data_IF_123589740928
#
_entry.id   IF_123589740928
#
_cell.length_a   1.000
_cell.length_b   1.000
_cell.length_c   1.000
_cell.angle_alpha   90.00
_cell.angle_beta   90.00
_cell.angle_gamma   90.00
#
_symmetry.space_group_name_H-M   'P 1'
#
loop_
_entity.id
_entity.type
_entity.pdbx_description
1 polymer ?
#
# COMPACT_ATOMS: atom_id res chain seq x y z
N UNK A 1 -27.80 34.11 -8.29
CA UNK A 1 -26.95 34.00 -9.52
C UNK A 1 -26.58 32.56 -9.23
N UNK A 2 -27.18 31.73 -10.11
CA UNK A 2 -27.58 30.15 -10.38
C UNK A 2 -25.06 29.85 -10.60
N UNK A 3 -25.14 29.26 -9.75
CA UNK A 3 -23.29 28.88 -10.29
C UNK A 3 -23.57 28.45 -11.53
N UNK A 4 -22.56 28.54 -12.37
CA UNK A 4 -22.32 28.13 -13.39
C UNK A 4 -22.46 26.79 -14.14
N UNK A 5 -22.97 26.11 -14.78
CA UNK A 5 -22.37 24.72 -15.05
C UNK A 5 -20.94 24.40 -15.00
N UNK A 6 -20.57 23.31 -15.22
CA UNK A 6 -19.19 22.76 -15.27
C UNK A 6 -18.61 23.29 -16.79
N UNK A 7 -19.69 23.28 -17.87
CA UNK A 7 -18.76 23.19 -18.91
C UNK A 7 -18.52 25.14 -19.02
N UNK A 8 -19.67 26.04 -18.70
CA UNK A 8 -19.83 27.01 -18.65
C UNK A 8 -17.99 27.61 -17.93
N UNK A 9 -18.06 27.25 -16.74
CA UNK A 9 -16.56 27.33 -15.99
C UNK A 9 -15.45 26.90 -16.75
N UNK A 10 -15.51 26.28 -17.68
CA UNK A 10 -14.46 25.52 -18.78
C UNK A 10 -14.23 26.61 -19.54
N UNK A 11 -15.28 27.03 -19.91
CA UNK A 11 -15.28 28.13 -21.48
C UNK A 11 -14.91 29.53 -20.92
N UNK A 12 -14.91 30.17 -19.73
CA UNK A 12 -14.41 31.10 -18.95
C UNK A 12 -13.24 31.18 -18.52
N UNK A 13 -12.83 29.77 -17.91
CA UNK A 13 -11.35 29.84 -17.66
C UNK A 13 -10.53 29.55 -19.18
N UNK A 14 -11.25 28.83 -20.35
CA UNK A 14 -10.16 28.92 -21.35
C UNK A 14 -9.80 30.43 -21.70
N UNK A 15 -10.82 31.13 -22.11
CA UNK A 15 -10.97 32.79 -22.73
C UNK A 15 -10.17 33.95 -21.70
N UNK A 16 -10.04 33.52 -20.40
CA UNK A 16 -9.37 34.34 -19.14
C UNK A 16 -7.83 33.84 -19.24
N UNK A 17 -7.46 32.17 -19.30
CA UNK A 17 -6.35 31.89 -19.88
C UNK A 17 -5.48 32.52 -21.49
N UNK A 18 -6.34 32.36 -21.91
CA UNK A 18 -6.04 32.35 -23.71
C UNK A 18 -5.32 33.75 -24.13
N UNK A 19 -5.43 34.77 -23.36
CA UNK A 19 -4.41 35.51 -23.33
C UNK A 19 -2.57 35.28 -22.88
N UNK A 20 -2.57 34.54 -21.82
CA UNK A 20 -1.25 33.99 -20.98
C UNK A 20 -0.76 32.67 -22.02
N UNK A 21 -1.26 31.97 -22.77
CA UNK A 21 -1.25 30.58 -23.59
C UNK A 21 -1.11 29.60 -22.70
N UNK A 22 -2.29 29.02 -23.33
CA UNK A 22 -2.51 27.09 -22.92
C UNK A 22 -1.34 26.42 -23.39
N UNK A 23 -0.84 25.18 -22.89
CA UNK A 23 0.29 24.59 -23.61
C UNK A 23 0.25 23.02 -22.45
N UNK A 24 -1.04 22.37 -22.79
CA UNK A 24 -1.48 21.19 -22.16
C UNK A 24 -1.71 20.31 -22.66
N UNK A 25 -1.16 18.90 -22.15
CA UNK A 25 -1.87 17.36 -22.60
C UNK A 25 -2.05 17.52 -24.40
N UNK A 26 -1.25 18.04 -24.88
CA UNK A 26 -2.10 18.19 -26.45
C UNK A 26 -2.93 19.60 -26.98
N UNK A 27 -3.14 20.33 -25.97
CA UNK A 27 -4.62 21.51 -26.19
C UNK A 27 -3.04 22.38 -26.35
N UNK A 28 -3.13 23.20 -27.33
CA UNK A 28 -2.16 24.48 -27.38
C UNK A 28 -3.61 25.70 -27.89
N UNK A 29 -3.71 26.79 -26.80
CA UNK A 29 -4.05 27.93 -27.30
C UNK A 29 -3.41 29.18 -27.02
N UNK A 30 -3.11 29.93 -27.71
CA UNK A 30 -2.23 30.89 -27.92
C UNK A 30 -3.25 32.37 -28.87
N UNK A 31 -2.52 33.23 -28.55
CA UNK A 31 -3.23 34.50 -29.20
C UNK A 31 -2.86 34.86 -30.36
N UNK A 32 -3.52 34.57 -31.37
CA UNK A 32 -3.48 35.05 -32.60
C UNK A 32 -3.97 36.21 -33.48
N UNK A 33 -3.46 37.22 -33.74
CA UNK A 33 -3.63 38.80 -34.33
C UNK A 33 -5.17 39.18 -33.20
N UNK A 34 -6.27 39.31 -33.75
CA UNK A 34 -7.50 39.68 -32.37
C UNK A 34 -8.37 38.60 -32.30
N UNK A 35 -7.73 37.30 -32.44
CA UNK A 35 -8.23 36.36 -32.40
C UNK A 35 -7.59 34.91 -31.49
N UNK A 36 -8.30 33.79 -31.75
CA UNK A 36 -6.75 32.89 -30.09
C UNK A 36 -6.36 31.61 -31.74
N UNK A 37 -5.29 30.81 -31.83
CA UNK A 37 -5.17 29.88 -32.03
C UNK A 37 -5.24 28.65 -31.42
N UNK A 38 -6.89 27.80 -32.13
CA UNK A 38 -6.93 26.06 -31.14
C UNK A 38 -5.76 25.33 -31.59
N UNK A 39 -5.23 24.60 -31.07
CA UNK A 39 -4.99 23.31 -31.82
C UNK A 39 -5.06 22.01 -30.93
N UNK A 40 -5.35 20.91 -30.92
CA UNK A 40 -5.62 19.62 -30.23
C UNK A 40 -4.72 18.80 -31.59
N UNK A 41 -4.03 17.61 -31.08
CA UNK A 41 -4.00 16.29 -32.51
C UNK A 41 -4.39 16.32 -33.44
N UNK A 42 -5.61 16.43 -33.63
CA UNK A 42 -6.80 16.12 -34.08
C UNK A 42 -7.05 17.71 -35.13
N UNK A 43 -7.24 18.66 -34.42
CA UNK A 43 -8.26 19.99 -35.21
C UNK A 43 -6.68 21.33 -34.52
N UNK A 44 -7.05 22.03 -35.73
CA UNK A 44 -6.08 23.15 -35.91
C UNK A 44 -7.26 24.36 -36.43
N UNK A 45 -7.94 25.49 -35.42
CA UNK A 45 -8.57 25.95 -35.90
C UNK A 45 -8.20 28.06 -35.50
N UNK A 46 -8.92 28.96 -35.88
CA UNK A 46 -8.71 30.70 -35.34
C UNK A 46 -10.18 30.67 -34.76
N UNK A 47 -10.34 30.79 -33.14
CA UNK A 47 -11.40 30.91 -32.89
C UNK A 47 -11.14 32.55 -31.99
N UNK A 48 -12.46 33.25 -32.00
CA UNK A 48 -12.82 34.35 -31.31
C UNK A 48 -13.10 34.03 -29.99
N UNK A 49 -13.11 34.57 -28.81
CA UNK A 49 -13.24 34.70 -27.30
C UNK A 49 -14.61 33.40 -27.50
N UNK A 50 -15.76 34.03 -28.34
CA UNK A 50 -16.93 33.82 -28.17
C UNK A 50 -17.05 31.90 -28.52
N UNK A 51 -16.32 31.92 -29.73
CA UNK A 51 -16.22 30.27 -30.14
C UNK A 51 -14.95 29.30 -29.30
N UNK A 52 -13.90 30.39 -28.38
CA UNK A 52 -13.05 29.09 -27.45
C UNK A 52 -14.81 28.37 -26.52
N UNK A 53 -15.23 29.73 -25.74
CA UNK A 53 -16.38 29.07 -24.98
C UNK A 53 -17.11 28.27 -25.50
N UNK A 54 -17.30 28.20 -26.96
CA UNK A 54 -18.04 26.94 -27.14
C UNK A 54 -17.15 25.63 -27.81
N UNK A 55 -16.16 25.81 -27.32
CA UNK A 55 -15.52 24.67 -27.48
C UNK A 55 -15.13 24.16 -25.96
N UNK A 56 -15.86 24.79 -25.26
CA UNK A 56 -15.97 24.38 -23.55
C UNK A 56 -15.61 22.94 -23.20
N UNK A 57 -16.74 22.24 -23.98
CA UNK A 57 -17.01 20.64 -24.08
C UNK A 57 -15.60 19.36 -24.40
N UNK A 58 -14.88 20.18 -25.19
CA UNK A 58 -13.67 19.55 -25.87
C UNK A 58 -12.75 18.77 -24.96
N UNK A 59 -12.83 17.66 -25.10
CA UNK A 59 -12.20 16.63 -23.61
C UNK A 59 -10.80 17.34 -23.55
N UNK A 60 -9.91 17.87 -24.30
CA UNK A 60 -8.88 18.66 -24.05
C UNK A 60 -9.01 19.88 -22.97
N UNK A 61 -9.96 20.58 -23.57
CA UNK A 61 -10.41 21.77 -22.82
C UNK A 61 -10.80 21.17 -21.57
N UNK A 62 -11.56 20.29 -21.47
CA UNK A 62 -12.07 19.93 -19.86
C UNK A 62 -10.64 18.78 -19.22
N UNK A 63 -9.93 18.28 -19.72
CA UNK A 63 -8.90 17.87 -19.29
C UNK A 63 -7.69 18.76 -18.39
N UNK A 64 -7.64 20.03 -19.62
CA UNK A 64 -6.61 20.91 -19.13
C UNK A 64 -7.36 21.97 -17.44
N UNK A 65 -8.94 21.92 -17.83
CA UNK A 65 -9.78 23.06 -16.82
C UNK A 65 -9.03 21.88 -15.30
N UNK A 66 -9.76 20.66 -15.70
CA UNK A 66 -9.45 19.61 -14.43
C UNK A 66 -7.89 19.65 -13.92
N UNK A 67 -7.12 19.79 -14.08
CA UNK A 67 -5.77 19.13 -13.79
C UNK A 67 -5.53 21.38 -13.68
N UNK A 68 -6.04 21.48 -14.15
CA UNK A 68 -5.26 23.70 -13.37
C UNK A 68 -6.09 24.08 -12.91
N UNK A 69 -7.32 23.79 -12.57
CA UNK A 69 -7.99 24.64 -12.16
C UNK A 69 -9.38 23.66 -10.80
N UNK A 70 -9.24 22.24 -11.34
CA UNK A 70 -9.71 21.39 -9.72
C UNK A 70 -8.76 20.86 -9.06
N UNK A 71 -7.67 20.18 -9.36
CA UNK A 71 -6.96 19.86 -8.70
C UNK A 71 -5.64 20.49 -8.40
N UNK A 72 -5.17 21.06 -9.46
CA UNK A 72 -4.37 22.79 -9.07
C UNK A 72 -3.11 21.91 -8.82
N UNK A 73 -1.79 22.41 -7.89
CA UNK A 73 -0.73 22.16 -7.35
C UNK A 73 0.21 21.38 -8.57
N UNK A 74 0.92 22.22 -8.88
CA UNK A 74 1.86 20.63 -10.31
C UNK A 74 2.95 20.56 -8.98
N UNK A 75 3.43 19.36 -9.44
CA UNK A 75 4.67 18.69 -8.45
C UNK A 75 3.92 18.02 -7.19
N UNK A 76 2.61 17.48 -7.03
CA UNK A 76 1.95 17.68 -5.50
C UNK A 76 2.01 16.17 -6.00
N UNK A 77 1.99 15.36 -4.88
CA UNK A 77 1.62 13.79 -4.88
C UNK A 77 0.34 13.78 -5.04
N UNK A 78 -0.58 14.55 -4.91
CA UNK A 78 -2.21 14.26 -5.12
C UNK A 78 -2.22 14.00 -6.86
N UNK A 79 -1.50 15.56 -7.33
CA UNK A 79 -1.75 15.25 -8.82
C UNK A 79 -1.31 14.41 -9.21
N UNK A 80 0.20 13.99 -8.79
CA UNK A 80 0.88 12.60 -9.66
C UNK A 80 0.21 11.36 -9.57
N UNK A 81 -0.39 10.98 -8.35
CA UNK A 81 -1.30 9.84 -8.16
C UNK A 81 -2.49 9.75 -9.04
N UNK A 82 -3.06 11.01 -9.04
CA UNK A 82 -4.50 10.87 -9.72
C UNK A 82 -3.79 10.89 -10.87
N UNK A 83 -3.11 11.52 -12.04
CA UNK A 83 -2.62 11.59 -13.20
C UNK A 83 -2.07 9.95 -13.12
N UNK A 84 -1.28 9.57 -12.54
CA UNK A 84 -0.97 7.64 -12.31
C UNK A 84 -2.40 6.69 -12.59
N UNK A 85 -3.40 6.99 -11.42
CA UNK A 85 -4.65 6.28 -11.49
C UNK A 85 -5.42 6.76 -13.15
N UNK A 86 -5.23 7.42 -13.58
CA UNK A 86 -6.18 7.32 -14.76
C UNK A 86 -5.32 7.06 -16.09
N UNK A 87 -4.02 7.00 -15.78
CA UNK A 87 -2.79 6.05 -17.20
C UNK A 87 -2.27 7.39 -17.93
N UNK A 88 -2.78 8.88 -17.25
CA UNK A 88 -2.22 10.37 -17.90
C UNK A 88 -1.06 10.10 -18.75
N UNK A 89 0.23 9.62 -18.16
CA UNK A 89 1.21 9.34 -19.11
C UNK A 89 1.19 8.54 -20.34
N UNK A 90 0.51 7.38 -20.20
CA UNK A 90 0.33 6.13 -21.14
C UNK A 90 -0.57 6.52 -22.29
N UNK A 91 -1.57 7.16 -21.81
CA UNK A 91 -2.86 7.42 -22.74
C UNK A 91 -3.13 8.98 -23.86
N UNK A 92 -3.26 9.37 -24.28
CA UNK A 92 -3.91 10.37 -25.12
C UNK A 92 -4.77 10.58 -24.24
N UNK A 93 -5.65 12.06 -24.43
CA UNK A 93 -6.60 13.06 -23.53
C UNK A 93 -8.01 11.99 -23.87
N UNK A 94 -8.43 11.71 -25.85
CA UNK A 94 -9.48 11.11 -26.09
C UNK A 94 -9.48 9.79 -25.53
N UNK A 95 -8.02 8.81 -25.57
CA UNK A 95 -7.94 7.59 -25.56
C UNK A 95 -8.34 7.19 -23.86
N UNK A 96 -7.87 7.88 -23.20
CA UNK A 96 -8.13 8.25 -21.65
C UNK A 96 -9.35 8.57 -21.10
N UNK A 97 -9.91 9.08 -21.51
CA UNK A 97 -11.51 9.67 -21.33
C UNK A 97 -12.70 8.32 -21.87
N UNK A 98 -11.93 7.56 -22.76
CA UNK A 98 -12.92 6.51 -23.35
C UNK A 98 -12.94 5.38 -22.24
N UNK A 99 -11.65 5.36 -21.93
CA UNK A 99 -10.96 4.17 -20.74
C UNK A 99 -12.09 4.64 -19.39
N UNK A 100 -12.08 5.92 -18.86
CA UNK A 100 -12.47 6.14 -17.98
C UNK A 100 -14.29 6.79 -17.81
N UNK A 101 -14.47 6.28 -18.83
CA UNK A 101 -16.26 6.50 -19.28
C UNK A 101 -16.90 5.17 -18.50
N UNK A 102 -15.84 4.07 -19.30
CA UNK A 102 -16.38 2.50 -18.97
C UNK A 102 -15.93 2.06 -17.17
N UNK A 103 -15.20 2.98 -16.44
CA UNK A 103 -14.59 2.97 -14.99
C UNK A 103 -13.04 2.20 -15.74
N UNK A 104 -12.09 2.82 -15.22
CA UNK A 104 -10.54 2.41 -15.26
C UNK A 104 -10.42 2.38 -13.64
N UNK A 105 -9.88 1.08 -13.47
CA UNK A 105 -9.24 0.71 -12.20
C UNK A 105 -8.00 0.42 -12.29
N UNK A 106 -7.54 0.72 -11.22
CA UNK A 106 -6.07 0.33 -10.71
C UNK A 106 -5.61 -0.44 -9.44
N UNK A 107 -4.89 -0.95 -9.01
CA UNK A 107 -4.39 -1.63 -7.34
C UNK A 107 -3.55 -1.01 -6.73
N UNK A 108 -3.83 -0.29 -5.83
CA UNK A 108 -3.04 -0.04 -4.75
C UNK A 108 -3.08 -0.51 -2.99
N UNK A 109 -1.97 -1.21 -2.89
CA UNK A 109 -1.83 -2.15 -1.98
C UNK A 109 -3.28 -3.16 -2.04
N UNK A 110 -3.84 -3.42 -1.37
CA UNK A 110 -4.98 -4.33 -1.23
C UNK A 110 -7.25 -3.48 -1.97
N UNK A 111 -6.08 -2.58 -2.39
CA UNK A 111 -7.24 -1.56 -3.02
C UNK A 111 -7.34 -1.52 -4.20
N UNK A 112 -8.43 -1.92 -4.65
CA UNK A 112 -9.23 -1.33 -6.48
C UNK A 112 -9.98 0.27 -5.86
N UNK A 113 -8.71 0.49 -6.90
CA UNK A 113 -8.93 2.07 -7.04
C UNK A 113 -9.79 2.18 -8.63
N UNK A 114 -10.98 2.71 -7.87
CA UNK A 114 -11.61 3.31 -9.81
C UNK A 114 -12.01 4.30 -10.43
N UNK A 115 -11.45 5.12 -11.31
CA UNK A 115 -11.43 6.37 -11.58
C UNK A 115 -12.91 6.10 -12.96
N UNK A 116 -13.35 7.35 -12.67
CA UNK A 116 -14.96 7.61 -13.63
C UNK A 116 -14.88 8.66 -13.84
N UNK A 117 -15.15 9.14 -15.32
CA UNK A 117 -15.18 10.06 -16.25
C UNK A 117 -17.16 10.45 -16.24
N UNK A 118 -17.48 11.69 -16.03
CA UNK A 118 -18.79 11.51 -15.99
C UNK A 118 -19.29 12.64 -16.83
N UNK A 119 -20.66 13.49 -17.27
CA UNK A 119 -20.48 14.13 -18.37
C UNK A 119 -19.52 15.47 -18.10
N UNK A 120 -19.49 16.29 -19.13
CA UNK A 120 -18.46 17.64 -18.54
C UNK A 120 -17.28 17.26 -18.31
N UNK A 121 -16.61 16.48 -18.19
CA UNK A 121 -15.13 16.03 -17.52
C UNK A 121 -15.33 15.97 -16.34
N UNK A 122 -15.95 15.59 -15.77
CA UNK A 122 -15.81 15.63 -14.04
C UNK A 122 -15.56 13.90 -13.87
N UNK A 123 -14.57 13.92 -12.68
CA UNK A 123 -14.13 12.73 -12.17
C UNK A 123 -14.46 12.64 -11.02
N UNK A 124 -15.24 11.35 -10.77
CA UNK A 124 -15.59 10.60 -9.65
C UNK A 124 -14.25 9.19 -9.39
N UNK A 125 -14.19 9.03 -8.50
CA UNK A 125 -13.60 8.00 -7.34
C UNK A 125 -14.67 7.03 -6.91
N UNK A 126 -13.90 5.57 -6.77
CA UNK A 126 -14.32 4.78 -5.97
C UNK A 126 -13.26 4.04 -5.51
N UNK A 127 -13.42 3.99 -4.37
CA UNK A 127 -12.31 3.10 -3.30
C UNK A 127 -13.19 1.81 -2.80
N UNK A 128 -12.41 0.33 -3.03
CA UNK A 128 -12.89 -0.55 -1.85
C UNK A 128 -11.69 -1.83 -1.63
N UNK A 129 -11.48 -2.93 -1.09
CA UNK A 129 -11.44 -3.85 -1.21
C UNK A 129 -10.80 -4.30 -2.50
N UNK A 130 -10.07 -5.27 -2.88
CA UNK A 130 -9.82 -5.53 -4.41
C UNK A 130 -10.90 -6.88 -4.40
N UNK A 131 -10.82 -8.08 -3.60
CA UNK A 131 -11.52 -9.19 -3.61
C UNK A 131 -12.73 -8.51 -3.37
N UNK A 132 -13.34 -7.00 -3.07
CA UNK A 132 -14.64 -6.78 -3.13
C UNK A 132 -15.28 -6.31 -4.55
N UNK A 133 -14.61 -6.09 -5.43
CA UNK A 133 -14.52 -5.72 -6.83
C UNK A 133 -15.99 -6.47 -7.47
N UNK A 134 -17.13 -5.96 -7.57
CA UNK A 134 -18.36 -6.92 -8.12
C UNK A 134 -19.09 -7.21 -6.92
N UNK A 135 -19.14 -6.68 -5.46
CA UNK A 135 -19.61 -7.36 -4.62
C UNK A 135 -20.02 -6.03 -4.30
N UNK A 136 -21.95 -6.30 -3.54
CA UNK A 136 -22.68 -5.16 -2.88
C UNK A 136 -22.47 -5.51 -1.35
N UNK A 137 -21.54 -4.15 -1.10
CA UNK A 137 -20.71 -4.04 0.26
C UNK A 137 -21.56 -2.35 0.67
N UNK A 138 -20.94 -2.32 2.24
CA UNK A 138 -21.45 -1.03 2.44
C UNK A 138 -20.87 0.63 1.74
N UNK A 139 -21.83 0.79 1.02
CA UNK A 139 -20.93 2.76 0.72
C UNK A 139 -21.06 3.60 1.37
N UNK A 140 -19.72 4.64 1.68
CA UNK A 140 -19.56 5.54 2.30
C UNK A 140 -18.80 6.68 0.81
N UNK A 141 -19.56 7.81 1.38
CA UNK A 141 -18.53 8.97 0.85
C UNK A 141 -18.39 9.83 1.59
N UNK A 142 -17.79 9.99 2.82
CA UNK A 142 -17.08 10.57 3.64
C UNK A 142 -15.71 9.82 4.09
N UNK A 143 -14.03 10.09 3.57
CA UNK A 143 -13.04 9.94 3.89
C UNK A 143 -12.69 9.42 5.48
N UNK A 144 -13.57 10.16 5.99
CA UNK A 144 -12.96 9.94 7.78
C UNK A 144 -13.69 8.84 8.18
N UNK A 145 -14.49 8.03 7.18
CA UNK A 145 -15.19 6.70 7.97
C UNK A 145 -13.86 5.68 7.63
N UNK A 146 -13.26 5.79 6.78
CA UNK A 146 -11.58 5.11 6.39
C UNK A 146 -11.74 4.78 8.15
N UNK A 147 -11.17 5.01 9.03
CA UNK A 147 -10.17 5.38 9.76
C UNK A 147 -11.02 4.58 10.91
N UNK A 148 -12.22 4.29 11.11
CA UNK A 148 -12.95 3.07 11.38
C UNK A 148 -12.64 1.64 11.26
N UNK A 149 -12.99 1.70 9.61
CA UNK A 149 -13.59 0.48 9.42
C UNK A 149 -12.10 0.02 9.46
N UNK A 150 -11.18 0.60 8.62
CA UNK A 150 -9.57 -0.18 8.72
C UNK A 150 -8.85 -0.66 9.71
N UNK A 151 -9.05 -0.15 10.96
CA UNK A 151 -8.90 -0.64 12.28
C UNK A 151 -8.44 -1.38 12.73
N UNK A 152 -9.72 -2.43 12.28
CA UNK A 152 -9.30 -4.55 12.67
C UNK A 152 -9.39 -4.74 11.65
N UNK A 153 -8.72 -5.99 11.39
CA UNK A 153 -9.24 -6.85 10.50
C UNK A 153 -10.94 -8.03 10.20
N UNK A 154 -10.61 -8.52 9.38
CA UNK A 154 -11.94 -8.87 9.40
C UNK A 154 -12.00 -10.01 10.60
N UNK A 155 -11.42 -10.42 11.06
CA UNK A 155 -11.47 -11.21 12.70
C UNK A 155 -11.91 -10.43 13.82
N UNK A 156 -11.16 -8.84 13.84
CA UNK A 156 -11.76 -8.01 14.98
C UNK A 156 -10.38 -8.04 15.62
N UNK A 157 -9.73 -8.44 14.87
CA UNK A 157 -8.03 -8.13 15.51
C UNK A 157 -7.51 -6.45 15.24
N UNK A 158 -6.63 -6.00 15.90
CA UNK A 158 -6.70 -4.46 15.95
C UNK A 158 -5.29 -4.82 14.72
N UNK A 159 -5.15 -3.78 13.60
CA UNK A 159 -3.95 -3.81 12.53
C UNK A 159 -2.79 -2.76 12.88
N UNK A 160 -1.77 -3.12 13.94
CA UNK A 160 -0.38 -2.28 14.32
C UNK A 160 -0.53 -1.56 12.85
N UNK A 161 -0.05 -2.36 11.72
CA UNK A 161 0.45 -2.08 10.85
C UNK A 161 -0.51 -1.88 9.21
N UNK A 162 -0.82 -0.39 9.09
CA UNK A 162 -1.75 -0.35 7.77
C UNK A 162 -1.50 -0.88 6.62
N UNK A 163 0.05 -1.54 6.14
CA UNK A 163 0.21 -1.83 5.21
C UNK A 163 0.33 -3.55 5.28
N UNK A 164 -0.15 -4.12 6.83
CA UNK A 164 -0.14 -5.43 6.23
C UNK A 164 -1.29 -6.08 5.82
N UNK A 165 -1.57 -7.12 5.21
CA UNK A 165 -2.30 -7.41 3.66
C UNK A 165 -3.17 -8.62 4.95
N UNK A 166 -4.05 -7.75 5.23
CA UNK A 166 -5.32 -8.08 6.35
C UNK A 166 -6.14 -6.71 6.73
N UNK A 167 -6.29 -6.09 5.06
CA UNK A 167 -7.06 -4.79 5.04
C UNK A 167 -8.64 -5.36 5.32
N UNK A 168 -9.85 -4.92 6.07
CA UNK A 168 -10.79 -5.42 6.27
C UNK A 168 -11.82 -5.31 5.05
N UNK A 169 -12.58 -6.48 4.46
CA UNK A 169 -13.58 -6.29 3.51
C UNK A 169 -15.09 -5.68 3.77
N UNK A 170 -15.58 -5.64 2.95
CA UNK A 170 -16.82 -5.50 3.39
C UNK A 170 -17.52 -3.47 3.27
N UNK A 171 -17.10 -3.14 2.29
CA UNK A 171 -16.79 -1.44 2.23
C UNK A 171 -16.30 -0.95 1.02
N UNK A 172 -17.16 0.43 0.29
CA UNK A 172 -16.55 0.98 -0.31
C UNK A 172 -16.65 2.36 -0.18
N UNK A 173 -16.14 3.14 -0.84
CA UNK A 173 -16.31 4.79 -0.72
C UNK A 173 -16.49 5.06 -2.30
N UNK A 174 -17.43 6.04 -2.56
CA UNK A 174 -18.26 5.67 -3.97
C UNK A 174 -18.17 7.32 -3.75
N UNK A 175 -18.70 7.88 -5.03
CA UNK A 175 -18.66 9.35 -5.74
C UNK A 175 -17.42 10.52 -5.17
N UNK A 176 -16.35 9.78 -4.66
CA UNK A 176 -15.52 11.41 -4.20
C UNK A 176 -14.51 11.89 -5.35
N UNK A 177 -14.43 12.99 -4.93
CA UNK A 177 -13.34 13.56 -6.17
C UNK A 177 -12.12 13.70 -5.26
N UNK A 178 -11.41 14.24 -6.39
CA UNK A 178 -9.72 13.48 -6.43
C UNK A 178 -9.08 14.13 -4.64
N UNK A 179 -9.68 14.80 -3.82
CA UNK A 179 -9.32 15.68 -2.65
C UNK A 179 -9.33 14.34 -1.80
N UNK A 180 -10.36 13.68 -2.01
CA UNK A 180 -11.31 12.96 -1.27
C UNK A 180 -11.36 11.47 -1.14
N UNK A 181 -11.22 11.21 -2.25
CA UNK A 181 -9.73 10.36 -2.70
C UNK A 181 -8.61 10.11 -2.08
N UNK A 182 -7.70 10.86 -2.05
CA UNK A 182 -6.31 10.77 -1.77
C UNK A 182 -6.44 10.89 -0.22
N UNK A 183 -7.26 11.32 -0.01
CA UNK A 183 -7.24 11.27 1.93
C UNK A 183 -7.61 9.97 2.46
N UNK A 184 -8.89 9.40 1.67
CA UNK A 184 -8.97 8.11 1.90
C UNK A 184 -8.31 7.30 2.06
N UNK A 185 -7.16 7.25 0.75
CA UNK A 185 -6.16 6.29 0.69
C UNK A 185 -5.37 6.89 1.78
N UNK A 186 -4.86 7.55 2.00
CA UNK A 186 -4.41 7.65 3.14
C UNK A 186 -4.56 7.73 4.55
N UNK A 187 -5.98 7.58 4.74
CA UNK A 187 -6.43 6.84 6.00
C UNK A 187 -6.34 5.48 6.47
N UNK A 188 -6.25 4.81 4.94
CA UNK A 188 -6.44 3.21 4.84
C UNK A 188 -4.38 2.84 4.66
N UNK A 189 -3.76 3.56 4.30
CA UNK A 189 -2.13 3.32 3.63
C UNK A 189 -1.62 4.67 3.71
N UNK A 190 -1.34 5.00 5.45
CA UNK A 190 -0.95 6.50 5.68
C UNK A 190 0.89 6.73 4.94
N UNK A 191 0.94 8.01 4.43
CA UNK A 191 2.08 8.60 3.29
C UNK A 191 2.61 7.49 2.21
N UNK A 192 1.63 6.27 2.13
CA UNK A 192 2.40 6.28 0.88
C UNK A 192 2.18 6.32 -0.35
N UNK A 193 0.99 7.84 -0.56
CA UNK A 193 1.25 8.44 -1.88
C UNK A 193 2.06 9.55 -1.80
N UNK A 194 2.51 9.48 -0.77
CA UNK A 194 3.33 10.82 -0.43
C UNK A 194 5.28 10.26 -0.99
N UNK A 195 5.35 9.31 -0.27
CA UNK A 195 6.21 8.37 -0.45
C UNK A 195 6.76 7.95 -1.81
N UNK A 196 5.51 7.46 -2.47
CA UNK A 196 5.67 6.62 -4.21
C UNK A 196 6.05 8.42 -4.75
N UNK A 197 5.77 9.04 -4.78
CA UNK A 197 5.85 10.53 -5.44
C UNK A 197 7.22 11.12 -5.17
N UNK A 198 7.79 10.86 -3.89
CA UNK A 198 8.87 11.02 -3.70
C UNK A 198 10.14 10.58 -4.53
N UNK A 199 10.06 9.01 -4.29
CA UNK A 199 10.77 7.87 -4.72
C UNK A 199 10.80 8.57 -6.45
N UNK A 200 9.85 8.98 -6.87
CA UNK A 200 9.62 8.77 -8.75
C UNK A 200 10.39 10.25 -8.69
N UNK A 201 10.35 10.95 -7.89
CA UNK A 201 11.06 12.61 -7.80
C UNK A 201 12.55 12.03 -7.90
N UNK A 202 12.82 11.10 -7.34
CA UNK A 202 14.50 10.77 -6.88
C UNK A 202 14.82 11.46 -5.03
N UNK A 203 13.79 11.67 -4.76
CA UNK A 203 13.65 12.93 -3.36
C UNK A 203 13.31 11.49 -2.53
N UNK A 204 13.29 10.37 -2.57
CA UNK A 204 13.36 9.35 -1.12
C UNK A 204 13.69 9.33 -0.27
N UNK A 205 14.04 9.81 1.00
CA UNK A 205 14.79 9.61 1.77
C UNK A 205 14.91 8.73 2.64
N UNK A 206 15.34 7.74 2.39
CA UNK A 206 15.60 6.06 3.06
C UNK A 206 16.72 6.25 4.30
N UNK A 207 16.05 5.80 5.17
CA UNK A 207 16.63 5.29 6.30
C UNK A 207 17.24 3.92 6.68
N UNK A 208 18.20 4.08 6.63
CA UNK A 208 18.72 2.44 6.64
C UNK A 208 18.97 1.81 8.19
N UNK A 209 19.29 0.77 7.76
CA UNK A 209 18.91 -0.04 9.35
C UNK A 209 19.81 0.33 10.44
N UNK A 210 21.46 0.15 10.42
CA UNK A 210 22.00 1.22 10.77
C UNK A 210 21.85 2.64 11.68
N UNK A 211 21.00 3.73 11.04
CA UNK A 211 20.76 4.39 11.02
C UNK A 211 19.25 4.70 11.70
N UNK A 212 18.45 3.87 11.51
CA UNK A 212 17.38 3.51 12.19
C UNK A 212 17.36 2.59 13.53
N UNK A 213 18.53 1.80 14.00
CA UNK A 213 18.67 1.09 15.03
C UNK A 213 19.62 2.12 16.30
N UNK A 214 20.33 2.76 15.51
CA UNK A 214 21.46 3.47 16.40
C UNK A 214 20.65 4.84 17.18
N UNK A 215 19.25 4.90 16.74
CA UNK A 215 18.60 6.04 17.23
C UNK A 215 17.75 5.33 18.50
N UNK A 216 17.58 4.14 18.40
CA UNK A 216 17.25 3.58 19.26
C UNK A 216 18.07 3.54 20.74
N UNK A 217 16.84 3.55 21.49
CA UNK A 217 17.13 3.75 23.31
C UNK A 217 16.66 3.13 24.41
N UNK A 218 17.14 2.75 25.21
CA UNK A 218 16.34 2.71 26.57
C UNK A 218 16.38 0.92 26.52
N UNK A 219 15.25 0.14 26.40
CA UNK A 219 15.18 -1.42 26.37
C UNK A 219 15.23 -1.81 24.92
N UNK A 220 15.10 -0.22 24.14
CA UNK A 220 15.37 -0.77 22.53
C UNK A 220 16.77 -0.63 22.38
N UNK A 221 17.91 0.26 22.80
CA UNK A 221 18.83 0.07 22.53
C UNK A 221 19.70 -1.19 22.34
N UNK A 222 19.43 -2.38 22.62
CA UNK A 222 19.82 -3.61 22.42
C UNK A 222 19.69 -3.83 20.65
N UNK A 223 18.75 -3.45 19.92
CA UNK A 223 18.35 -3.47 18.86
C UNK A 223 19.92 -3.25 17.46
N UNK A 224 20.82 -2.74 17.88
CA UNK A 224 22.37 -2.21 17.05
C UNK A 224 22.82 -3.45 16.92
N UNK A 225 22.50 -4.80 18.08
CA UNK A 225 23.47 -5.41 17.75
C UNK A 225 22.57 -7.03 16.78
N UNK A 226 21.82 -6.14 16.11
CA UNK A 226 20.79 -7.31 15.17
C UNK A 226 21.76 -6.97 14.01
N UNK A 227 22.82 -7.71 13.56
CA UNK A 227 23.34 -7.32 12.64
C UNK A 227 23.67 -9.06 11.48
N UNK A 228 24.47 -9.01 10.19
CA UNK A 228 24.13 -9.80 9.28
C UNK A 228 23.06 -10.87 8.89
N UNK A 229 23.54 -12.35 9.36
CA UNK A 229 22.48 -13.28 8.52
C UNK A 229 21.34 -12.93 9.74
N UNK A 230 21.04 -12.16 10.96
CA UNK A 230 20.44 -12.11 11.97
C UNK A 230 19.28 -11.27 11.25
N UNK A 231 19.93 -10.04 10.88
CA UNK A 231 19.18 -9.14 10.40
C UNK A 231 18.38 -9.60 8.96
N UNK A 232 18.96 -10.08 8.37
CA UNK A 232 18.54 -10.93 7.12
C UNK A 232 17.03 -11.70 7.47
N UNK A 233 17.52 -12.59 8.57
CA UNK A 233 16.16 -13.46 8.81
C UNK A 233 14.70 -12.77 9.33
N UNK A 234 15.54 -11.74 10.60
CA UNK A 234 14.42 -10.42 10.78
C UNK A 234 13.95 -9.65 9.37
N UNK A 235 14.56 -9.23 8.27
CA UNK A 235 13.80 -9.13 7.51
C UNK A 235 12.76 -10.30 6.32
N UNK A 236 13.36 -10.98 6.58
CA UNK A 236 12.28 -12.08 5.70
C UNK A 236 11.23 -12.92 6.52
N UNK A 237 11.54 -12.64 7.84
CA UNK A 237 10.21 -12.62 8.47
C UNK A 237 9.59 -11.28 8.77
N UNK A 238 9.38 -10.33 8.17
CA UNK A 238 8.82 -9.40 8.50
C UNK A 238 8.33 -8.32 7.17
N UNK A 239 8.96 -8.66 6.69
CA UNK A 239 9.13 -7.35 5.38
C UNK A 239 8.70 -8.04 3.89
N UNK A 240 8.28 -9.20 3.68
CA UNK A 240 8.09 -10.09 2.59
C UNK A 240 6.61 -9.13 2.42
N UNK A 241 6.16 -9.88 1.40
CA UNK A 241 4.56 -9.46 0.38
C UNK A 241 3.78 -9.88 1.29
N UNK A 242 3.95 -10.95 1.81
CA UNK A 242 2.90 -11.81 2.78
C UNK A 242 2.68 -10.99 4.33
N UNK A 243 3.58 -10.54 4.53
CA UNK A 243 3.89 -9.70 5.88
C UNK A 243 3.22 -7.83 5.45
N UNK A 244 3.53 -7.61 4.59
CA UNK A 244 3.53 -5.79 4.41
C UNK A 244 3.69 -5.94 3.02
N UNK A 245 2.78 -5.03 2.75
CA UNK A 245 2.61 -4.42 1.11
C UNK A 245 3.53 -3.53 0.59
N UNK A 246 4.35 -3.09 1.58
CA UNK A 246 5.56 -1.89 0.73
C UNK A 246 6.78 -2.73 0.71
N UNK A 247 6.95 -2.51 -0.79
CA UNK A 247 7.99 -2.44 -1.31
C UNK A 247 9.60 -2.02 -0.16
N UNK A 248 10.48 -2.61 0.07
CA UNK A 248 11.52 -2.02 1.16
C UNK A 248 12.72 -1.59 0.32
N UNK A 249 12.85 -0.19 0.70
CA UNK A 249 14.04 0.46 0.12
C UNK A 249 15.25 0.85 1.12
N UNK A 250 14.92 0.49 2.07
CA UNK A 250 16.13 0.23 3.47
C UNK A 250 17.00 -0.96 3.40
N UNK A 251 18.30 -0.90 3.58
CA UNK A 251 18.77 -1.93 3.53
C UNK A 251 19.81 -2.46 5.03
N UNK A 252 21.05 -2.68 5.47
CA UNK A 252 21.92 -2.67 6.42
C UNK A 252 22.52 -1.59 6.25
N UNK A 253 22.57 -0.85 5.35
CA UNK A 253 23.60 0.36 5.29
C UNK A 253 22.96 1.19 4.08
N UNK A 254 23.96 2.26 3.46
CA UNK A 254 23.90 2.84 2.07
C UNK A 254 24.89 1.86 1.09
N UNK A 255 26.05 1.08 2.07
CA UNK A 255 27.16 0.50 1.14
C UNK A 255 26.50 -1.05 1.24
N UNK A 256 26.00 -1.34 2.09
CA UNK A 256 25.17 -2.97 2.90
C UNK A 256 23.84 -3.47 2.38
N UNK A 257 24.03 -3.71 1.17
CA UNK A 257 22.65 -4.67 1.00
C UNK A 257 22.14 -5.85 1.09
N UNK A 258 20.73 -6.37 1.87
CA UNK A 258 20.39 -7.46 2.52
C UNK A 258 19.99 -8.25 1.46
N UNK A 259 20.37 -9.15 1.28
CA UNK A 259 19.93 -10.11 -0.02
C UNK A 259 18.64 -10.67 0.43
N UNK A 260 17.67 -10.61 1.36
CA UNK A 260 16.38 -10.80 1.38
C UNK A 260 15.92 -9.98 0.26
N UNK A 261 14.63 -10.36 -0.41
CA UNK A 261 13.90 -9.83 -1.88
C UNK A 261 13.15 -8.46 -0.85
N UNK A 262 13.17 -7.33 -1.66
CA UNK A 262 12.51 -6.11 -1.22
C UNK A 262 10.97 -6.39 -1.21
N UNK A 263 10.64 -7.05 -1.63
CA UNK A 263 9.14 -6.78 -2.32
C UNK A 263 8.64 -6.23 -3.36
N UNK A 264 7.00 -6.83 -3.73
CA UNK A 264 6.95 -6.41 -5.14
C UNK A 264 6.25 -5.50 -4.88
N UNK A 265 5.78 -4.63 -3.89
CA UNK A 265 4.52 -3.71 -3.56
C UNK A 265 4.97 -2.14 -4.58
N UNK A 266 3.90 -1.50 -4.92
CA UNK A 266 3.67 -0.44 -5.77
C UNK A 266 4.30 0.77 -4.93
N UNK A 267 4.15 1.13 -3.54
CA UNK A 267 4.72 2.24 -3.04
C UNK A 267 5.69 1.98 -1.86
N UNK A 268 6.88 2.39 -1.49
CA UNK A 268 7.95 2.57 -0.90
C UNK A 268 8.12 2.62 0.48
N UNK A 269 8.55 1.86 0.92
CA UNK A 269 9.22 1.42 2.60
C UNK A 269 10.40 2.33 2.82
N UNK A 270 10.66 3.14 3.33
CA UNK A 270 11.50 4.13 3.24
C UNK A 270 12.77 3.80 4.77
N UNK A 271 11.72 3.56 5.59
CA UNK A 271 12.56 2.96 6.82
C UNK A 271 12.22 1.62 7.87
N UNK A 272 13.06 0.95 8.33
CA UNK A 272 12.50 0.33 9.36
C UNK A 272 11.39 1.03 10.27
N UNK A 273 10.14 -0.07 10.34
CA UNK A 273 8.87 0.37 10.93
C UNK A 273 9.00 0.13 12.57
N UNK A 274 8.38 0.93 13.29
CA UNK A 274 8.04 0.11 14.84
C UNK A 274 7.77 -0.90 15.05
N UNK A 275 7.10 -1.45 14.32
CA UNK A 275 6.60 -3.23 14.44
C UNK A 275 8.11 -4.26 14.24
N UNK A 276 8.96 -3.68 13.15
CA UNK A 276 10.14 -4.18 12.75
C UNK A 276 11.20 -4.42 13.96
N UNK A 277 11.27 -3.17 14.63
CA UNK A 277 11.91 -2.54 16.30
C UNK A 277 11.42 -3.57 16.86
N UNK A 278 9.90 -3.74 17.46
CA UNK A 278 9.96 -4.30 18.46
C UNK A 278 10.20 -6.18 18.09
N UNK A 279 10.32 -6.70 16.81
CA UNK A 279 10.54 -7.54 16.75
C UNK A 279 11.73 -7.99 16.35
N UNK A 280 12.68 -7.70 15.99
CA UNK A 280 14.25 -7.49 16.23
C UNK A 280 14.68 -6.95 17.50
N UNK A 281 14.08 -6.41 18.24
CA UNK A 281 14.20 -6.50 19.77
C UNK A 281 14.40 -7.89 20.51
N UNK A 282 13.15 -8.80 20.30
CA UNK A 282 12.87 -10.13 20.72
C UNK A 282 13.96 -10.94 19.85
N UNK A 283 14.61 -10.96 18.43
CA UNK A 283 15.37 -11.62 17.78
C UNK A 283 16.68 -11.52 18.00
N UNK A 284 16.74 -10.09 18.40
CA UNK A 284 18.53 -9.73 19.12
C UNK A 284 18.70 -10.85 20.35
N UNK A 285 17.35 -10.69 21.28
CA UNK A 285 17.52 -11.68 22.39
C UNK A 285 17.52 -12.54 22.39
N UNK A 286 17.41 -13.83 21.38
CA UNK A 286 17.46 -15.05 21.18
C UNK A 286 18.40 -15.06 20.46
N UNK A 287 18.86 -14.63 19.97
CA UNK A 287 20.54 -14.75 19.23
C UNK A 287 21.40 -14.38 20.27
N UNK A 288 21.41 -13.90 21.05
CA UNK A 288 22.03 -13.56 22.55
C UNK A 288 22.73 -14.96 23.34
N UNK A 289 20.93 -15.70 22.81
CA UNK A 289 21.25 -17.11 23.64
C UNK A 289 22.46 -18.29 23.37
N UNK A 290 23.15 -18.67 23.83
CA UNK A 290 24.30 -19.55 23.82
C UNK A 290 23.63 -20.72 23.47
N UNK A 291 23.74 -21.11 22.06
CA UNK A 291 23.25 -22.21 21.84
C UNK A 291 23.44 -23.94 22.25
N UNK A 292 22.59 -24.71 22.48
CA UNK A 292 22.80 -25.88 23.10
C UNK A 292 22.34 -27.26 22.31
N UNK A 293 22.67 -28.09 22.70
CA UNK A 293 22.20 -29.50 22.01
C UNK A 293 21.27 -30.31 22.88
N UNK A 294 20.22 -30.28 22.40
CA UNK A 294 18.71 -30.82 22.81
C UNK A 294 19.21 -32.26 22.18
N UNK A 295 18.76 -33.88 22.87
CA UNK A 295 18.92 -34.99 21.98
C UNK A 295 17.60 -35.53 22.64
N UNK A 296 16.82 -36.11 21.45
CA UNK A 296 15.73 -36.80 21.90
C UNK A 296 15.44 -37.94 20.50
N UNK A 297 14.47 -38.68 21.14
CA UNK A 297 14.10 -39.49 19.59
C UNK A 297 12.77 -39.15 18.97
N UNK A 298 12.55 -38.64 17.58
CA UNK A 298 11.00 -38.51 17.07
C UNK A 298 11.31 -40.35 15.69
N UNK A 299 10.05 -40.04 15.43
CA UNK A 299 9.60 -40.86 14.29
C UNK A 299 9.86 -39.86 12.66
N UNK A 300 10.26 -40.19 11.85
CA UNK A 300 10.71 -39.77 10.59
C UNK A 300 9.05 -38.70 10.59
N UNK A 301 7.73 -38.93 10.51
CA UNK A 301 6.48 -38.98 10.81
C UNK A 301 6.39 -37.41 11.94
N UNK A 302 6.72 -37.54 12.85
CA UNK A 302 6.20 -36.85 13.82
C UNK A 302 7.49 -35.42 13.52
N UNK A 303 8.89 -35.96 13.19
CA UNK A 303 9.54 -34.83 12.94
C UNK A 303 9.18 -33.64 11.58
N UNK A 304 8.94 -34.58 10.71
CA UNK A 304 7.92 -33.25 9.56
C UNK A 304 6.82 -33.24 10.43
N UNK A 305 5.91 -33.51 11.30
CA UNK A 305 4.60 -33.04 11.58
C UNK A 305 5.19 -32.14 12.45
N UNK A 306 6.18 -32.06 13.13
CA UNK A 306 6.71 -30.27 13.36
C UNK A 306 7.48 -29.06 12.75
N UNK A 307 7.81 -30.07 11.95
CA UNK A 307 7.84 -28.76 10.86
C UNK A 307 6.81 -28.39 10.17
N UNK A 308 5.99 -28.85 9.47
CA UNK A 308 4.74 -28.30 8.99
C UNK A 308 3.88 -27.69 9.91
N UNK A 309 3.89 -27.77 11.70
CA UNK A 309 2.96 -27.13 12.57
C UNK A 309 4.15 -25.40 12.16
N UNK A 310 5.42 -25.73 12.37
CA UNK A 310 6.64 -24.18 12.26
C UNK A 310 5.53 -23.64 10.80
N UNK A 311 5.75 -23.96 9.53
CA UNK A 311 5.19 -23.41 8.54
C UNK A 311 4.03 -23.54 8.31
N UNK A 312 3.52 -23.85 8.89
CA UNK A 312 1.98 -23.23 8.66
C UNK A 312 1.69 -22.48 9.62
N UNK A 313 2.50 -21.79 10.97
CA UNK A 313 2.21 -20.82 11.90
C UNK A 313 2.66 -19.67 10.95
N UNK A 314 4.19 -20.16 10.73
CA UNK A 314 4.82 -18.98 9.70
C UNK A 314 3.94 -18.28 8.35
N UNK A 315 3.67 -18.78 7.90
CA UNK A 315 2.36 -18.90 6.85
C UNK A 315 1.16 -18.34 7.15
N UNK A 316 0.99 -18.42 8.44
CA UNK A 316 -0.75 -18.20 9.05
C UNK A 316 -1.96 -18.58 8.34
N UNK A 317 -1.32 -19.94 8.11
CA UNK A 317 -2.61 -20.76 7.69
C UNK A 317 -3.00 -22.26 8.19
N UNK A 318 -3.08 -21.55 9.82
CA UNK A 318 -3.49 -22.71 10.64
C UNK A 318 -5.07 -22.56 10.86
N UNK A 319 -5.80 -21.68 10.33
CA UNK A 319 -7.01 -21.35 10.12
C UNK A 319 -8.11 -22.10 9.02
N UNK A 320 -7.24 -22.14 8.00
CA UNK A 320 -7.37 -22.97 6.68
C UNK A 320 -7.60 -24.49 6.80
N UNK A 321 -7.17 -24.71 7.50
CA UNK A 321 -6.93 -26.67 8.24
C UNK A 321 -8.02 -26.81 8.73
N UNK A 322 -9.06 -27.37 8.13
CA UNK A 322 -10.43 -28.08 8.69
C UNK A 322 -10.25 -29.24 9.75
N UNK A 323 -10.62 -29.41 10.93
CA UNK A 323 -10.87 -30.63 11.37
C UNK A 323 -10.69 -31.85 11.32
N UNK A 324 -11.60 -31.64 10.33
CA UNK A 324 -11.25 -33.27 9.46
C UNK A 324 -10.19 -33.83 8.44
N UNK A 325 -9.37 -32.54 8.00
CA UNK A 325 -8.00 -32.92 7.36
C UNK A 325 -7.05 -33.54 8.17
N UNK A 326 -7.27 -34.48 8.30
CA UNK A 326 -6.24 -35.19 9.34
C UNK A 326 -5.10 -35.63 9.12
N UNK A 327 -4.82 -35.41 7.38
CA UNK A 327 -3.23 -35.40 6.73
C UNK A 327 -2.90 -34.92 6.71
N UNK A 328 -3.00 -33.26 6.84
CA UNK A 328 -2.35 -32.12 7.08
C UNK A 328 -1.34 -31.91 8.75
N UNK A 329 -0.23 -32.44 8.61
CA UNK A 329 0.43 -32.25 9.64
C UNK A 329 0.29 -31.11 10.72
N UNK A 330 -0.11 -29.90 10.33
CA UNK A 330 -0.46 -29.21 11.27
C UNK A 330 -1.80 -28.98 11.65
N UNK A 331 -2.35 -30.14 11.43
CA UNK A 331 -4.21 -30.38 11.98
C UNK A 331 -4.02 -30.19 13.77
N UNK A 332 -5.40 -29.49 13.72
CA UNK A 332 -5.18 -29.74 15.41
C UNK A 332 -5.78 -30.82 16.04
N UNK A 333 -5.98 -31.90 15.54
CA UNK A 333 -6.00 -33.26 16.26
C UNK A 333 -4.95 -34.11 16.33
N UNK A 334 -3.92 -33.86 15.29
CA UNK A 334 -2.32 -34.37 15.25
C UNK A 334 -1.68 -33.65 16.39
N UNK A 335 -1.52 -32.25 15.89
CA UNK A 335 -1.11 -31.43 17.16
C UNK A 335 -1.08 -31.96 18.63
N UNK A 336 -2.61 -32.09 19.09
CA UNK A 336 -2.53 -32.80 20.43
C UNK A 336 -2.51 -33.97 20.65
N UNK A 337 -2.45 -34.98 19.56
CA UNK A 337 -1.62 -36.19 19.96
C UNK A 337 -0.26 -36.35 20.31
N UNK A 338 0.60 -35.42 19.20
CA UNK A 338 1.74 -35.52 19.19
C UNK A 338 2.62 -34.85 20.72
N UNK A 339 1.40 -33.26 21.30
CA UNK A 339 1.91 -32.95 22.58
C UNK A 339 1.77 -33.88 22.80
N UNK A 340 0.11 -34.99 23.13
CA UNK A 340 0.02 -35.62 24.25
C UNK A 340 1.27 -36.85 24.79
N UNK A 341 1.97 -37.17 23.53
CA UNK A 341 3.02 -38.11 23.29
C UNK A 341 4.14 -37.74 23.63
N UNK A 342 4.41 -36.28 23.06
CA UNK A 342 5.80 -36.08 23.40
C UNK A 342 5.94 -34.49 24.42
N UNK A 343 5.07 -34.29 24.72
CA UNK A 343 5.07 -33.37 25.81
C UNK A 343 5.01 -34.12 27.12
N UNK A 344 5.64 -33.73 28.42
CA UNK A 344 5.59 -33.84 29.77
C UNK A 344 5.86 -32.99 30.97
N UNK A 345 6.20 -32.44 31.75
CA UNK A 345 6.64 -31.32 32.66
C UNK A 345 8.26 -30.94 32.67
N UNK A 346 9.11 -31.60 32.06
CA UNK A 346 10.46 -31.24 31.77
C UNK A 346 10.01 -30.94 29.79
N UNK A 347 9.37 -31.22 29.39
CA UNK A 347 8.94 -30.37 27.87
C UNK A 347 8.96 -31.46 27.01
N UNK A 348 9.69 -31.26 26.07
CA UNK A 348 9.76 -31.90 24.27
C UNK A 348 10.54 -33.33 24.76
N UNK A 349 10.37 -34.92 24.69
CA UNK A 349 10.45 -35.62 24.99
C UNK A 349 10.94 -35.98 26.39
N UNK A 350 11.03 -35.71 27.82
CA UNK A 350 11.11 -35.09 28.87
C UNK A 350 12.47 -34.77 28.59
N UNK A 351 12.92 -34.16 27.83
CA UNK A 351 14.32 -33.35 27.72
C UNK A 351 14.28 -31.85 28.32
N UNK A 352 14.50 -31.15 29.74
CA UNK A 352 14.31 -30.00 30.17
C UNK A 352 15.03 -29.15 29.16
N UNK A 353 14.28 -28.03 28.84
CA UNK A 353 14.33 -26.32 28.27
C UNK A 353 15.89 -26.00 28.78
N UNK A 354 15.39 -25.35 29.98
CA UNK A 354 16.59 -25.16 30.59
C UNK A 354 17.28 -26.50 31.72
N UNK A 355 18.73 -25.49 32.22
CA UNK A 355 19.70 -26.60 33.41
C UNK A 355 18.86 -26.51 34.12
N UNK A 356 18.33 -27.99 35.34
CA UNK A 356 17.91 -28.25 36.98
C UNK A 356 18.83 -27.02 36.98
N UNK A 357 18.67 -25.75 37.51
CA UNK A 357 19.43 -25.26 38.63
C UNK A 357 19.27 -26.40 39.83
N UNK A 358 20.60 -26.72 40.58
CA UNK A 358 20.61 -27.38 41.70
C UNK A 358 19.67 -26.65 42.88
N UNK A 359 18.58 -27.18 42.98
CA UNK A 359 17.89 -27.36 44.23
C UNK A 359 18.57 -28.53 45.21
N UNK A 360 20.03 -28.46 45.83
CA UNK A 360 20.67 -29.15 46.48
C UNK A 360 21.29 -27.89 47.70
N UNK A 361 20.51 -27.18 48.22
CA UNK A 361 21.18 -26.38 49.23
C UNK A 361 19.93 -26.22 50.45
N UNK A 362 19.59 -27.64 51.26
CA UNK A 362 18.62 -27.51 52.53
C UNK A 362 18.60 -28.75 53.16
#
# INVERSE_FOLDING_TARGET
MTAPTPIEAVGDALVDAADAGIDFDGLVVEPFREAYRWQTPETEAVLTAAELREHADDPYATNWYYWEHVVEGHDTPRRAFLRWLEAADDLTVPERYDELRGGHTRSWGELAVTAVLSRGGRRRYEVRHEDDVGEDVDSYTDPLEARHLVKHDDDGRYRPLSTAPSLPHGWAFVDLDGSDLVQTVDYVYPATVANWHREREGDLDVDHWSDAAGRQSGIYGIVEQLDGDALEWAAEACCVDSQCLKRREWDESEDEELDVPRGDGEFPCREPCSLFIAAARKFTTLEREESREYTFELTPAEKEQLEDIVDAVADSRTDEIREADVNEGANRYRARFLRAKRMDDHGLSGTPTYPEDHEDDA
#
